data_IF_763407194712
#
_entry.id   IF_763407194712
#
_cell.length_a   1.000
_cell.length_b   1.000
_cell.length_c   1.000
_cell.angle_alpha   90.00
_cell.angle_beta   90.00
_cell.angle_gamma   90.00
#
_symmetry.space_group_name_H-M   'P 1'
#
loop_
_entity.id
_entity.type
_entity.pdbx_description
1 polymer ?
#
# COMPACT_ATOMS: atom_id res chain seq x y z
N UNK A 1 -17.16 -24.65 -51.37
CA UNK A 1 -16.33 -23.02 -51.33
C UNK A 1 -15.95 -23.40 -50.18
N UNK A 2 -14.12 -23.33 -50.14
CA UNK A 2 -13.64 -24.19 -48.82
C UNK A 2 -12.96 -22.41 -48.11
N UNK A 3 -13.82 -22.34 -46.91
CA UNK A 3 -13.09 -20.73 -46.35
C UNK A 3 -11.76 -22.20 -45.05
N UNK A 4 -11.14 -21.25 -45.79
CA UNK A 4 -9.83 -21.61 -44.89
C UNK A 4 -9.87 -20.57 -43.38
N UNK A 5 -9.71 -21.35 -42.69
CA UNK A 5 -9.54 -20.25 -40.96
C UNK A 5 -7.94 -20.13 -40.47
N UNK A 6 -7.28 -18.86 -40.78
CA UNK A 6 -5.82 -18.84 -40.27
C UNK A 6 -5.79 -19.51 -38.92
N UNK A 7 -5.41 -20.21 -38.53
CA UNK A 7 -4.74 -20.59 -37.11
C UNK A 7 -3.61 -19.80 -37.14
N UNK A 8 -3.71 -19.78 -35.18
CA UNK A 8 -3.03 -19.08 -34.57
C UNK A 8 -2.40 -17.67 -34.21
N UNK A 9 -3.32 -17.45 -33.78
CA UNK A 9 -3.06 -15.86 -32.14
C UNK A 9 -1.98 -16.86 -31.43
N UNK A 10 -0.97 -16.04 -32.07
CA UNK A 10 0.51 -16.22 -30.94
C UNK A 10 0.57 -14.98 -30.11
N UNK A 11 -0.01 -15.29 -28.79
CA UNK A 11 -0.06 -14.28 -27.90
C UNK A 11 1.60 -13.80 -27.51
N UNK A 12 1.69 -12.63 -27.49
CA UNK A 12 3.27 -11.82 -27.41
C UNK A 12 3.10 -12.29 -25.69
N UNK A 13 4.08 -12.88 -25.53
CA UNK A 13 4.26 -12.70 -24.03
C UNK A 13 5.79 -12.03 -23.98
N UNK A 14 5.27 -10.71 -23.63
CA UNK A 14 6.05 -9.25 -23.59
C UNK A 14 6.89 -9.53 -22.19
N UNK A 15 8.34 -9.83 -23.13
CA UNK A 15 9.40 -9.73 -22.13
C UNK A 15 9.86 -8.36 -21.39
N UNK A 16 8.60 -7.64 -20.84
CA UNK A 16 8.98 -6.37 -20.05
C UNK A 16 9.36 -6.79 -18.75
N UNK A 17 10.54 -7.18 -18.19
CA UNK A 17 10.96 -8.06 -16.94
C UNK A 17 12.69 -7.62 -16.94
N UNK A 18 12.71 -6.80 -17.43
CA UNK A 18 14.64 -6.60 -17.44
C UNK A 18 14.73 -5.55 -16.87
N UNK A 19 14.18 -4.32 -16.90
CA UNK A 19 14.08 -2.95 -16.06
C UNK A 19 14.14 -2.98 -14.34
N UNK A 20 13.59 -3.61 -13.72
CA UNK A 20 13.83 -3.96 -11.86
C UNK A 20 14.23 -4.76 -11.37
N UNK A 21 15.57 -5.28 -12.14
CA UNK A 21 16.48 -6.01 -11.53
C UNK A 21 17.23 -5.67 -10.38
N UNK A 22 16.94 -4.39 -10.62
CA UNK A 22 18.00 -4.09 -9.46
C UNK A 22 17.22 -3.48 -8.24
N UNK A 23 16.16 -4.30 -7.89
CA UNK A 23 15.65 -4.41 -6.61
C UNK A 23 15.41 -5.38 -6.13
N UNK A 24 15.67 -6.71 -6.89
CA UNK A 24 15.50 -7.94 -6.85
C UNK A 24 17.27 -8.63 -6.13
N UNK A 25 17.64 -7.81 -5.42
CA UNK A 25 19.13 -7.97 -4.43
C UNK A 25 17.77 -8.90 -2.95
N UNK A 26 18.30 -10.34 -3.22
CA UNK A 26 18.09 -10.77 -1.90
C UNK A 26 18.85 -10.39 -0.72
N UNK A 27 17.80 -9.21 -0.24
CA UNK A 27 18.09 -8.46 0.67
C UNK A 27 18.54 -9.84 2.10
N UNK A 28 19.60 -10.45 1.86
CA UNK A 28 20.14 -11.08 2.92
C UNK A 28 19.76 -10.98 4.08
N UNK A 29 18.67 -11.48 4.87
CA UNK A 29 17.22 -11.53 6.07
C UNK A 29 18.11 -10.75 7.21
N UNK A 30 18.60 -9.40 7.22
CA UNK A 30 18.61 -8.61 7.96
C UNK A 30 17.06 -8.44 9.24
N UNK A 31 16.62 -9.76 9.31
CA UNK A 31 15.69 -9.78 10.28
C UNK A 31 16.19 -10.39 11.24
N UNK A 32 17.33 -9.46 12.05
CA UNK A 32 17.47 -9.15 13.11
C UNK A 32 16.23 -8.37 13.56
N UNK A 33 15.07 -9.42 13.89
CA UNK A 33 13.93 -8.86 14.65
C UNK A 33 14.67 -8.17 16.18
N UNK A 34 14.71 -7.03 16.00
CA UNK A 34 14.85 -6.53 17.50
C UNK A 34 13.80 -6.75 18.27
N UNK A 35 13.30 -7.33 18.89
CA UNK A 35 11.62 -7.26 19.29
C UNK A 35 12.08 -5.78 20.20
N UNK A 36 11.05 -5.41 19.77
CA UNK A 36 10.39 -3.83 20.18
C UNK A 36 10.07 -4.15 21.74
N UNK A 37 10.95 -3.49 22.56
CA UNK A 37 10.97 -3.37 23.89
C UNK A 37 9.70 -2.66 24.20
N UNK A 38 8.99 -2.84 25.43
CA UNK A 38 7.69 -2.19 25.52
C UNK A 38 8.53 -0.27 25.75
N UNK A 39 9.15 -0.14 26.28
CA UNK A 39 9.74 0.97 26.32
C UNK A 39 9.91 1.82 24.87
N UNK A 40 10.13 1.27 23.89
CA UNK A 40 10.00 1.61 22.41
C UNK A 40 8.65 1.83 22.03
N UNK A 41 7.93 0.56 22.39
CA UNK A 41 6.60 0.82 21.88
C UNK A 41 5.83 2.21 22.91
N UNK A 42 6.38 2.27 23.73
CA UNK A 42 5.36 3.79 24.60
C UNK A 42 6.09 4.91 24.32
N UNK A 43 7.35 4.98 23.63
CA UNK A 43 7.95 5.99 23.04
C UNK A 43 7.60 6.15 21.71
N UNK A 44 7.38 5.49 20.97
CA UNK A 44 6.57 5.42 19.51
C UNK A 44 5.16 5.96 19.92
N UNK A 45 4.09 5.28 21.24
CA UNK A 45 3.06 5.73 21.04
C UNK A 45 3.03 7.18 21.70
N UNK A 46 3.50 7.70 22.25
CA UNK A 46 3.50 9.10 23.07
C UNK A 46 3.61 10.22 21.90
N UNK A 47 5.08 9.53 20.97
CA UNK A 47 5.14 10.55 20.06
C UNK A 47 3.91 10.85 19.17
N UNK A 48 3.10 9.37 18.64
CA UNK A 48 2.07 9.29 17.89
C UNK A 48 1.16 10.26 18.32
N UNK A 49 0.63 10.10 19.93
CA UNK A 49 -0.43 11.35 20.46
C UNK A 49 0.21 12.38 20.13
N UNK A 50 1.48 12.62 20.53
CA UNK A 50 1.68 14.64 20.43
C UNK A 50 1.68 14.57 19.08
N UNK A 51 1.49 14.04 17.92
CA UNK A 51 1.13 14.08 16.59
C UNK A 51 -0.18 14.76 16.29
N UNK A 52 -1.12 13.89 16.79
CA UNK A 52 -2.23 14.23 16.91
C UNK A 52 -3.02 15.15 17.58
N UNK A 53 -2.40 15.43 18.31
CA UNK A 53 -2.64 16.91 19.14
C UNK A 53 -1.75 18.30 18.92
N UNK A 54 -0.89 18.11 17.62
CA UNK A 54 0.05 19.27 17.10
C UNK A 54 1.01 19.34 17.93
N UNK A 55 1.36 18.74 18.56
CA UNK A 55 2.64 18.36 19.21
C UNK A 55 3.93 18.38 18.66
N UNK A 56 4.11 18.69 17.61
CA UNK A 56 5.07 17.97 16.35
C UNK A 56 6.52 18.23 16.82
N UNK A 57 6.81 19.13 17.53
CA UNK A 57 8.21 19.72 17.76
C UNK A 57 8.42 18.47 19.28
N UNK A 58 7.49 18.42 19.92
CA UNK A 58 7.94 17.44 21.04
C UNK A 58 7.60 15.63 20.78
N UNK A 59 7.04 15.45 19.48
CA UNK A 59 7.02 13.87 19.22
C UNK A 59 8.02 14.23 17.92
N UNK A 60 8.69 14.76 17.30
CA UNK A 60 10.24 14.51 16.76
C UNK A 60 11.51 14.69 17.84
N UNK A 61 11.24 14.99 18.55
CA UNK A 61 12.48 14.85 20.02
C UNK A 61 12.44 13.53 20.36
N UNK A 62 11.16 13.32 20.59
CA UNK A 62 10.84 11.59 20.96
C UNK A 62 11.58 10.69 20.07
N UNK A 63 10.89 10.83 18.73
CA UNK A 63 11.57 9.92 17.65
C UNK A 63 12.64 10.15 17.03
N UNK A 64 13.64 11.35 17.34
CA UNK A 64 14.68 11.06 17.14
C UNK A 64 16.21 10.15 17.58
N UNK A 65 16.14 9.85 18.60
CA UNK A 65 16.93 8.73 18.80
C UNK A 65 16.48 7.14 18.73
N UNK A 66 15.21 7.20 18.16
CA UNK A 66 15.03 5.63 17.27
C UNK A 66 14.68 5.93 16.20
N UNK A 67 14.66 7.01 15.61
CA UNK A 67 15.36 6.93 13.94
C UNK A 67 16.85 6.57 14.28
N UNK A 68 17.39 7.00 14.89
CA UNK A 68 19.41 6.68 14.39
C UNK A 68 19.44 5.77 14.77
N UNK A 69 18.47 4.92 15.93
CA UNK A 69 18.66 3.22 16.39
C UNK A 69 18.28 2.64 14.92
N UNK A 70 17.70 3.37 13.80
CA UNK A 70 17.37 2.46 12.43
C UNK A 70 16.01 1.96 12.91
N UNK A 71 15.07 2.13 14.01
CA UNK A 71 13.58 2.14 14.36
C UNK A 71 12.88 2.20 13.02
N UNK A 72 12.32 1.17 12.41
CA UNK A 72 11.45 1.47 10.58
C UNK A 72 10.08 2.23 11.22
N UNK A 73 9.53 1.67 12.07
CA UNK A 73 8.31 2.25 12.85
C UNK A 73 8.21 4.25 13.37
N UNK A 74 9.49 4.25 14.49
CA UNK A 74 9.96 5.55 14.44
C UNK A 74 10.10 6.17 13.14
N UNK A 75 10.73 5.71 12.07
CA UNK A 75 11.24 6.60 10.99
C UNK A 75 10.25 7.02 10.01
N UNK A 76 9.12 5.75 10.15
CA UNK A 76 7.67 6.20 9.56
C UNK A 76 6.63 7.09 10.38
N UNK A 77 7.01 6.95 11.00
CA UNK A 77 6.05 8.14 12.10
C UNK A 77 6.83 9.45 11.94
N UNK A 78 8.05 9.20 12.02
CA UNK A 78 8.67 11.25 11.90
C UNK A 78 8.61 11.69 10.45
N UNK A 79 8.68 10.34 9.47
CA UNK A 79 7.94 10.96 8.06
C UNK A 79 6.17 11.84 8.06
N UNK A 80 5.37 10.51 8.78
CA UNK A 80 4.35 11.14 9.32
C UNK A 80 4.34 12.80 9.67
N UNK A 81 4.85 12.74 10.82
CA UNK A 81 4.94 14.02 11.61
C UNK A 81 5.37 15.20 10.70
N UNK A 82 6.72 15.41 9.86
CA UNK A 82 7.25 15.68 8.74
C UNK A 82 6.02 16.40 7.73
N UNK A 83 5.14 15.53 7.15
CA UNK A 83 4.36 15.75 6.55
C UNK A 83 3.10 16.87 6.70
N UNK A 84 3.13 16.82 8.20
CA UNK A 84 1.83 17.63 8.94
C UNK A 84 2.59 19.10 9.58
N UNK A 85 4.03 19.55 8.87
CA UNK A 85 4.09 20.73 8.98
C UNK A 85 4.11 21.75 8.29
N UNK A 86 4.21 22.71 8.39
CA UNK A 86 3.59 24.01 7.51
C UNK A 86 3.84 23.87 6.38
N UNK A 87 5.74 23.45 5.86
CA UNK A 87 6.31 23.34 4.47
C UNK A 87 6.91 22.28 4.81
N UNK A 88 6.00 21.04 4.10
CA UNK A 88 6.33 19.70 4.22
C UNK A 88 7.60 19.43 2.97
N UNK A 89 8.52 18.71 3.18
CA UNK A 89 9.40 18.64 2.21
C UNK A 89 9.15 17.21 1.58
N UNK A 90 8.33 17.29 0.79
CA UNK A 90 8.19 15.74 -0.01
C UNK A 90 8.84 14.71 -0.15
N UNK A 91 10.55 15.41 -0.61
CA UNK A 91 11.73 14.43 -1.09
C UNK A 91 11.54 13.92 0.67
N UNK A 92 12.26 14.25 1.42
CA UNK A 92 12.16 13.88 2.58
C UNK A 92 11.29 13.18 3.13
N UNK A 93 10.08 13.41 2.84
CA UNK A 93 9.05 12.47 3.58
C UNK A 93 9.17 11.00 2.73
N UNK A 94 9.40 11.38 1.43
CA UNK A 94 9.68 10.16 0.63
C UNK A 94 10.80 9.18 1.12
N UNK A 95 11.95 10.01 0.90
CA UNK A 95 12.94 9.31 1.60
C UNK A 95 12.95 8.53 2.88
N UNK A 96 12.23 8.56 3.76
CA UNK A 96 11.78 8.18 4.99
C UNK A 96 10.67 7.23 5.30
N UNK A 97 9.87 7.24 4.14
CA UNK A 97 9.03 6.24 4.29
C UNK A 97 9.35 5.19 3.03
N UNK A 98 10.77 5.04 2.40
CA UNK A 98 11.09 4.10 1.77
C UNK A 98 12.34 3.43 2.48
N UNK A 99 12.97 4.22 3.17
CA UNK A 99 13.56 3.71 4.15
C UNK A 99 13.33 2.88 5.33
N UNK A 100 12.19 3.00 6.16
CA UNK A 100 11.14 2.15 6.78
C UNK A 100 10.52 1.19 5.96
N UNK A 101 10.48 1.12 4.39
CA UNK A 101 9.85 0.35 3.71
C UNK A 101 11.08 -0.99 3.77
N UNK A 102 12.11 -0.14 3.32
CA UNK A 102 13.35 -0.83 3.19
C UNK A 102 13.59 -2.03 4.10
N UNK A 103 13.71 -1.46 5.37
CA UNK A 103 13.91 -1.83 6.85
C UNK A 103 12.76 -2.69 7.07
N UNK A 104 11.83 -3.11 6.30
CA UNK A 104 10.29 -4.11 6.02
C UNK A 104 9.23 -3.75 7.00
N UNK A 105 9.00 -2.19 7.37
CA UNK A 105 8.21 -1.54 7.77
C UNK A 105 6.34 -1.72 6.82
N UNK A 106 5.71 -2.78 6.79
CA UNK A 106 4.89 -2.76 6.13
C UNK A 106 3.95 -1.65 5.73
N UNK A 107 3.62 -0.97 7.02
CA UNK A 107 2.39 0.41 6.64
C UNK A 107 3.37 1.10 5.84
N UNK A 108 5.04 0.98 5.70
CA UNK A 108 5.58 2.46 4.59
C UNK A 108 5.61 1.63 3.23
N UNK A 109 4.82 0.82 3.04
CA UNK A 109 5.08 0.17 1.58
C UNK A 109 4.49 1.14 0.89
N UNK A 110 3.00 0.87 0.95
CA UNK A 110 2.05 1.96 0.35
C UNK A 110 2.56 3.25 0.21
N UNK A 111 2.71 4.17 1.40
CA UNK A 111 2.64 5.63 1.04
C UNK A 111 3.97 5.77 0.38
N UNK A 112 5.23 4.85 0.66
CA UNK A 112 6.02 4.64 -0.56
C UNK A 112 5.49 4.72 -1.99
N UNK A 113 4.75 3.82 -2.45
CA UNK A 113 4.05 3.93 -3.60
C UNK A 113 3.72 4.89 -4.48
N UNK A 114 2.71 5.80 -3.37
CA UNK A 114 2.06 7.30 -3.41
C UNK A 114 2.97 7.87 -3.82
N UNK A 115 4.36 8.16 -3.41
CA UNK A 115 5.44 9.05 -2.87
C UNK A 115 5.70 8.98 -4.75
N UNK A 116 6.47 8.12 -4.89
CA UNK A 116 6.83 7.66 -6.24
C UNK A 116 5.84 7.88 -7.68
N UNK A 117 5.03 7.59 -7.75
CA UNK A 117 3.64 7.92 -8.08
C UNK A 117 3.42 9.38 -8.46
N UNK A 118 3.65 10.21 -6.98
CA UNK A 118 3.42 11.53 -7.18
C UNK A 118 5.02 12.25 -8.10
N UNK A 119 6.03 11.13 -7.90
CA UNK A 119 6.86 11.75 -8.90
C UNK A 119 7.08 11.50 -10.16
N UNK A 120 5.92 10.62 -10.81
CA UNK A 120 5.72 10.35 -11.77
C UNK A 120 6.73 9.21 -12.05
N UNK A 121 7.26 8.36 -10.98
CA UNK A 121 7.68 7.06 -11.19
C UNK A 121 7.07 5.90 -11.51
N UNK A 122 6.25 5.57 -12.11
CA UNK A 122 5.46 4.88 -12.06
C UNK A 122 5.17 3.46 -11.96
N UNK A 123 6.57 3.00 -12.13
CA UNK A 123 7.52 1.02 -12.00
C UNK A 123 7.49 1.12 -10.74
N UNK A 124 8.48 1.95 -9.82
CA UNK A 124 8.53 1.91 -8.64
C UNK A 124 7.29 2.04 -7.89
N UNK A 125 6.50 3.29 -8.02
CA UNK A 125 5.11 3.34 -7.52
C UNK A 125 4.56 1.47 -7.95
N UNK A 126 4.13 1.40 -9.07
CA UNK A 126 3.34 -0.09 -8.91
C UNK A 126 4.34 -1.24 -8.43
N UNK A 127 5.82 -1.50 -8.49
CA UNK A 127 6.65 -2.16 -7.66
C UNK A 127 6.45 -2.51 -5.77
N UNK A 128 6.03 -1.04 -5.27
CA UNK A 128 6.16 -0.88 -4.06
C UNK A 128 4.59 -1.75 -3.30
N UNK A 129 3.80 -1.05 -4.60
CA UNK A 129 2.14 -1.16 -4.55
C UNK A 129 2.25 -2.59 -4.44
N UNK A 130 2.64 -3.49 -5.07
CA UNK A 130 2.53 -5.17 -5.44
C UNK A 130 3.40 -5.70 -4.26
N UNK A 131 4.14 -5.22 -3.60
CA UNK A 131 4.86 -5.44 -2.08
C UNK A 131 3.64 -5.46 -1.32
N UNK A 132 3.25 -3.99 -1.19
CA UNK A 132 2.04 -3.60 -0.53
C UNK A 132 1.44 -5.36 -0.29
N UNK A 133 0.74 -5.17 -1.45
CA UNK A 133 -0.27 -6.52 -1.64
C UNK A 133 -0.11 -7.73 -1.13
N UNK A 134 0.83 -8.15 -1.72
CA UNK A 134 1.70 -9.70 -0.89
C UNK A 134 1.63 -9.50 0.57
N UNK A 135 1.42 -8.62 1.38
CA UNK A 135 2.00 -8.09 2.52
C UNK A 135 0.02 -7.86 3.12
N UNK A 136 -0.91 -8.36 2.54
CA UNK A 136 -2.46 -7.61 2.33
C UNK A 136 -2.45 -6.46 2.67
N UNK A 137 -2.12 -5.62 2.65
CA UNK A 137 -2.54 -4.31 2.85
C UNK A 137 -3.48 -4.14 2.06
N UNK A 138 -4.91 -3.50 2.63
CA UNK A 138 -6.36 -3.72 1.74
C UNK A 138 -5.69 -2.12 0.76
N UNK A 139 -5.39 -0.94 0.97
CA UNK A 139 -4.88 -0.32 -0.02
C UNK A 139 -4.45 -0.07 -1.26
N UNK A 140 -2.95 -1.31 -1.33
CA UNK A 140 -2.52 -1.08 -2.46
C UNK A 140 -3.21 -2.15 -3.22
N UNK A 141 -4.34 -2.89 -3.04
CA UNK A 141 -4.73 -3.70 -3.91
C UNK A 141 -5.59 -2.73 -5.15
N UNK A 142 -6.45 -1.83 -4.10
CA UNK A 142 -6.61 -0.58 -4.86
C UNK A 142 -5.74 0.02 -5.73
N UNK A 143 -4.72 0.37 -5.51
CA UNK A 143 -3.84 1.40 -6.08
C UNK A 143 -2.97 0.38 -7.19
N UNK A 144 -2.97 -0.52 -7.19
CA UNK A 144 -2.83 -1.86 -8.28
C UNK A 144 -3.58 -2.06 -9.33
N UNK A 145 -4.94 -1.91 -9.11
CA UNK A 145 -6.07 -1.99 -9.54
C UNK A 145 -6.43 -0.41 -11.01
N UNK A 146 -5.95 0.66 -10.47
CA UNK A 146 -5.46 1.53 -11.45
C UNK A 146 -4.75 1.19 -12.03
N UNK A 147 -3.35 0.73 -12.26
CA UNK A 147 -2.41 0.73 -12.88
C UNK A 147 -2.86 -0.30 -13.93
N UNK A 148 -3.99 -0.89 -13.97
CA UNK A 148 -4.59 -2.00 -15.08
C UNK A 148 -5.77 -1.43 -15.39
N UNK A 149 -6.25 -0.35 -14.71
CA UNK A 149 -7.13 0.80 -15.14
C UNK A 149 -6.47 1.78 -16.30
N UNK A 150 -5.67 2.24 -15.96
CA UNK A 150 -4.86 3.56 -16.42
C UNK A 150 -3.85 2.89 -16.67
N UNK A 151 -3.59 3.42 -18.38
CA UNK A 151 -2.02 2.82 -19.18
C UNK A 151 -1.26 4.28 -18.74
N UNK A 152 -0.62 3.53 -17.53
CA UNK A 152 0.51 4.60 -16.90
C UNK A 152 1.79 4.00 -17.30
N UNK A 153 2.07 2.99 -18.72
CA UNK A 153 2.87 2.55 -19.54
C UNK A 153 3.76 1.84 -18.83
N UNK A 154 3.58 1.29 -17.60
CA UNK A 154 3.41 0.19 -16.87
C UNK A 154 3.45 -1.02 -16.83
N UNK A 155 2.42 -1.19 -16.93
CA UNK A 155 1.69 -2.44 -17.58
C UNK A 155 0.36 -2.01 -19.14
N UNK A 156 0.10 -2.91 -19.80
CA UNK A 156 -1.11 -3.33 -20.49
C UNK A 156 -2.26 -3.11 -19.40
N UNK A 157 -3.03 -2.11 -19.67
CA UNK A 157 -4.66 -1.76 -18.99
C UNK A 157 -5.14 -2.89 -19.48
N UNK A 158 -6.02 -3.55 -18.38
CA UNK A 158 -6.85 -4.88 -18.79
C UNK A 158 -7.71 -4.71 -17.34
N UNK A 159 -9.00 -4.07 -17.82
CA UNK A 159 -10.02 -3.94 -17.11
C UNK A 159 -10.46 -5.43 -16.29
N UNK A 160 -10.88 -6.22 -16.52
CA UNK A 160 -10.68 -7.74 -16.10
C UNK A 160 -9.45 -8.34 -14.63
N UNK A 161 -8.42 -7.76 -14.98
CA UNK A 161 -7.62 -7.59 -13.81
C UNK A 161 -7.21 -6.72 -12.87
N UNK A 162 -7.91 -5.44 -13.63
CA UNK A 162 -8.40 -4.34 -12.55
C UNK A 162 -9.36 -4.69 -11.70
N UNK A 163 -10.26 -4.53 -11.92
CA UNK A 163 -11.37 -5.24 -11.10
C UNK A 163 -11.27 -6.42 -10.45
N UNK A 164 -10.34 -7.01 -10.55
CA UNK A 164 -9.96 -8.10 -9.95
C UNK A 164 -9.29 -8.25 -8.67
N UNK A 165 -8.16 -7.52 -9.19
CA UNK A 165 -7.48 -6.58 -7.73
C UNK A 165 -8.05 -5.55 -6.62
N UNK A 166 -9.22 -4.87 -7.52
CA UNK A 166 -10.14 -4.17 -6.94
C UNK A 166 -11.21 -5.18 -5.83
N UNK A 167 -11.92 -6.73 -6.23
CA UNK A 167 -12.57 -7.67 -5.38
C UNK A 167 -11.50 -7.86 -4.43
N UNK A 168 -10.19 -8.01 -4.76
CA UNK A 168 -9.30 -9.06 -3.48
C UNK A 168 -9.33 -7.47 -2.18
N UNK A 169 -9.09 -6.70 -2.80
CA UNK A 169 -8.87 -5.44 -1.89
C UNK A 169 -9.63 -5.25 -0.73
N UNK A 170 -11.41 -5.50 -1.81
CA UNK A 170 -12.80 -5.32 -0.54
C UNK A 170 -12.66 -6.64 0.23
N UNK A 171 -11.80 -7.68 0.37
CA UNK A 171 -11.78 -9.26 1.32
C UNK A 171 -11.67 -9.99 0.37
N UNK A 172 -12.50 -9.97 -1.14
CA UNK A 172 -12.35 -11.45 -1.79
C UNK A 172 -14.12 -11.70 -2.40
N UNK A 173 -15.06 -10.92 -0.83
CA UNK A 173 -16.55 -11.18 -1.98
C UNK A 173 -16.47 -10.23 -3.03
N UNK A 174 -17.03 -10.83 -3.60
CA UNK A 174 -17.60 -10.11 -5.08
C UNK A 174 -19.04 -9.80 -4.87
N UNK A 175 -19.76 -8.58 -4.65
CA UNK A 175 -21.36 -8.45 -4.85
C UNK A 175 -21.48 -7.10 -5.53
N UNK A 176 -22.03 -7.53 -6.88
CA UNK A 176 -22.26 -6.53 -7.98
C UNK A 176 -23.00 -5.22 -7.93
N UNK A 177 -23.67 -5.28 -6.66
CA UNK A 177 -24.56 -4.46 -5.72
C UNK A 177 -23.44 -3.51 -4.81
N UNK A 178 -22.04 -3.88 -5.09
CA UNK A 178 -21.29 -3.36 -3.85
C UNK A 178 -21.28 -1.49 -4.38
N UNK A 179 -21.81 -0.57 -3.94
CA UNK A 179 -21.34 0.62 -4.32
C UNK A 179 -19.27 0.99 -4.37
N UNK A 180 -19.10 0.60 -3.25
CA UNK A 180 -17.61 0.43 -3.80
C UNK A 180 -16.94 0.18 -5.07
N UNK A 181 -17.29 -1.22 -5.12
CA UNK A 181 -17.35 -1.76 -6.79
C UNK A 181 -17.62 -0.79 -7.65
N UNK A 182 -18.71 -0.76 -7.28
CA UNK A 182 -19.87 0.15 -8.70
C UNK A 182 -19.01 1.40 -9.08
N UNK A 183 -18.79 2.14 -8.12
CA UNK A 183 -17.99 3.56 -8.15
C UNK A 183 -16.54 3.38 -8.73
N UNK A 184 -15.95 2.30 -8.65
CA UNK A 184 -14.23 1.85 -8.63
C UNK A 184 -13.92 0.93 -9.99
N UNK A 185 -14.59 0.47 -10.76
CA UNK A 185 -15.16 -0.37 -11.62
C UNK A 185 -14.39 -0.12 -12.74
N UNK A 186 -13.50 -0.59 -13.56
CA UNK A 186 -12.89 -0.20 -15.08
C UNK A 186 -13.24 -0.98 -16.42
N UNK A 187 -14.26 -2.34 -16.01
CA UNK A 187 -15.50 -2.76 -16.54
C UNK A 187 -16.49 -2.26 -16.59
N UNK A 188 -17.94 -2.52 -17.04
CA UNK A 188 -19.19 -2.43 -16.83
C UNK A 188 -19.62 -2.28 -15.40
N UNK A 189 -20.11 -1.06 -14.65
CA UNK A 189 -20.76 -1.09 -13.78
C UNK A 189 -21.86 -2.64 -13.25
N UNK A 190 -22.57 -3.20 -14.20
CA UNK A 190 -23.22 -4.02 -14.38
C UNK A 190 -23.06 -5.02 -14.78
N UNK A 191 -21.68 -6.15 -14.40
CA UNK A 191 -20.82 -7.17 -15.09
C UNK A 191 -22.83 -8.42 -15.45
N UNK A 192 -22.53 -8.80 -16.68
CA UNK A 192 -23.49 -10.25 -17.03
C UNK A 192 -22.63 -11.27 -16.01
N UNK A 193 -23.30 -12.34 -16.36
CA UNK A 193 -23.07 -13.49 -15.49
C UNK A 193 -22.13 -14.26 -16.04
N UNK A 194 -21.60 -14.16 -17.37
CA UNK A 194 -20.32 -14.78 -18.13
C UNK A 194 -18.81 -13.69 -17.37
N UNK A 195 -19.40 -12.30 -17.53
CA UNK A 195 -18.24 -11.29 -16.76
C UNK A 195 -17.87 -11.31 -15.51
N UNK A 196 -19.16 -12.30 -14.25
CA UNK A 196 -19.02 -12.40 -13.28
C UNK A 196 -18.26 -13.65 -12.78
N UNK A 197 -18.07 -14.99 -13.88
CA UNK A 197 -17.66 -16.15 -13.50
C UNK A 197 -16.10 -15.68 -14.28
N UNK A 198 -16.02 -14.89 -15.01
CA UNK A 198 -14.65 -14.49 -15.40
C UNK A 198 -13.76 -13.66 -14.19
N UNK A 199 -14.63 -12.74 -13.40
CA UNK A 199 -14.23 -12.08 -12.29
C UNK A 199 -13.15 -13.28 -11.23
N UNK A 200 -14.36 -13.75 -11.03
CA UNK A 200 -14.69 -15.29 -9.80
C UNK A 200 -13.07 -15.71 -10.11
N UNK A 201 -12.45 -16.28 -11.43
CA UNK A 201 -11.46 -17.05 -11.75
C UNK A 201 -10.40 -16.35 -12.10
N UNK A 202 -10.36 -15.49 -12.02
CA UNK A 202 -9.32 -14.29 -11.94
C UNK A 202 -8.89 -13.85 -10.85
N UNK A 203 -9.76 -13.49 -9.45
CA UNK A 203 -9.32 -13.44 -8.35
C UNK A 203 -8.89 -14.66 -8.06
N UNK A 204 -9.54 -16.11 -8.50
CA UNK A 204 -8.74 -17.17 -7.47
C UNK A 204 -7.13 -16.90 -8.12
N UNK A 205 -7.25 -17.07 -9.53
CA UNK A 205 -5.84 -16.83 -10.15
C UNK A 205 -5.23 -15.83 -9.66
N UNK A 206 -5.38 -14.49 -9.24
CA UNK A 206 -4.42 -13.54 -8.74
C UNK A 206 -3.93 -14.22 -6.79
N UNK A 207 -4.90 -14.22 -6.53
CA UNK A 207 -4.57 -14.72 -4.88
C UNK A 207 -3.62 -15.80 -5.40
N UNK A 208 -4.11 -17.35 -6.04
CA UNK A 208 -2.97 -17.91 -5.65
C UNK A 208 -1.93 -17.63 -6.40
N UNK A 209 -2.01 -16.91 -7.78
CA UNK A 209 -0.18 -16.89 -8.18
C UNK A 209 0.72 -16.32 -7.46
N UNK A 210 0.35 -14.71 -6.63
CA UNK A 210 0.91 -14.07 -5.51
C UNK A 210 1.10 -14.29 -4.65
N UNK A 211 0.38 -15.17 -4.09
CA UNK A 211 -0.19 -15.88 -2.62
C UNK A 211 -0.58 -15.16 -1.69
N UNK A 212 -1.22 -14.37 -2.11
CA UNK A 212 -1.85 -13.10 -1.24
C UNK A 212 -2.59 -13.28 0.00
N UNK A 213 -1.89 -12.81 0.93
CA UNK A 213 -2.61 -13.14 2.37
C UNK A 213 -4.32 -12.68 2.86
N UNK A 214 -4.92 -12.85 3.64
CA UNK A 214 -6.22 -11.74 3.76
C UNK A 214 -5.98 -10.65 3.91
N UNK A 215 -6.71 -9.57 3.85
CA UNK A 215 -6.81 -8.36 3.81
C UNK A 215 -6.21 -7.73 4.95
N UNK A 216 -5.51 -6.39 5.36
CA UNK A 216 -5.02 -6.58 6.88
C UNK A 216 -4.75 -4.82 6.49
N UNK A 217 -4.44 -4.08 7.77
CA UNK A 217 -4.56 -2.81 8.21
C UNK A 217 -3.32 -2.96 9.06
N UNK A 218 -2.17 -2.85 8.57
CA UNK A 218 -0.73 -2.39 9.40
C UNK A 218 -0.68 -1.43 10.22
N UNK A 219 -1.58 -0.51 10.23
CA UNK A 219 -1.82 0.15 11.42
C UNK A 219 -2.87 0.34 12.53
N UNK A 220 -3.83 -0.99 12.67
CA UNK A 220 -5.00 -0.76 13.25
C UNK A 220 -4.60 -0.92 14.65
N UNK A 221 -3.25 -1.30 15.34
CA UNK A 221 -3.01 -1.07 16.31
C UNK A 221 -2.80 0.60 16.87
N UNK A 222 -2.77 1.63 15.34
CA UNK A 222 -2.49 2.78 16.34
C UNK A 222 -3.71 3.26 16.71
N UNK A 223 -5.19 3.14 15.62
CA UNK A 223 -6.27 3.41 16.04
C UNK A 223 -6.52 3.59 17.25
N UNK A 224 -6.23 2.62 18.33
CA UNK A 224 -6.50 2.42 19.78
C UNK A 224 -5.61 3.84 20.00
N UNK A 225 -4.39 4.41 19.98
CA UNK A 225 -3.77 5.20 20.19
C UNK A 225 -4.78 6.67 20.01
N UNK A 226 -5.12 6.60 18.67
CA UNK A 226 -6.04 7.78 18.48
C UNK A 226 -6.98 8.16 19.20
N UNK A 227 -7.59 6.94 19.62
CA UNK A 227 -8.75 7.11 20.91
C UNK A 227 -8.37 7.69 21.83
N UNK A 228 -7.20 7.42 22.40
CA UNK A 228 -6.32 8.02 23.99
C UNK A 228 -6.13 9.37 23.41
N UNK A 229 -5.30 9.65 22.13
CA UNK A 229 -5.11 10.74 21.70
C UNK A 229 -6.50 12.07 22.24
N UNK A 230 -7.24 11.59 22.18
CA UNK A 230 -8.76 12.45 21.68
C UNK A 230 -9.41 12.89 22.70
N UNK A 231 -9.08 11.45 23.99
CA UNK A 231 -10.16 11.31 25.21
C UNK A 231 -9.47 12.34 26.17
N UNK A 232 -8.56 13.45 26.32
CA UNK A 232 -7.77 13.89 26.84
C UNK A 232 -7.86 15.56 26.60
N UNK A 233 -9.04 15.37 25.76
CA UNK A 233 -9.24 17.40 25.42
C UNK A 233 -10.77 17.56 26.05
N UNK A 234 -11.05 16.23 26.52
CA UNK A 234 -12.37 16.72 27.37
C UNK A 234 -11.97 17.09 28.97
N UNK A 235 -11.16 16.74 28.96
CA UNK A 235 -11.00 16.76 30.61
C UNK A 235 -10.42 18.61 31.02
N UNK A 236 -10.12 18.79 30.25
CA UNK A 236 -9.37 20.24 30.19
C UNK A 236 -10.38 21.22 30.51
N UNK A 237 -11.14 22.09 31.83
CA UNK A 237 -12.08 23.04 31.57
C UNK A 237 -11.22 24.25 30.68
N UNK A 238 -12.59 24.98 29.98
CA UNK A 238 -11.87 25.87 29.33
C UNK A 238 -11.61 26.98 30.48
N UNK A 239 -10.13 27.65 30.60
CA UNK A 239 -10.24 28.64 31.30
C UNK A 239 -10.15 29.85 30.47
#
# INVERSE_FOLDING_TARGET
MNIRFPSRLVLPVCQVVLGAALLLTPLHDIHASEAQTDAVREQIKAAYIGWHRGELKEALQILEPLVQAKNREAIFLKAGVLNMMERPDGKKVLALQTEAARLGFVAAYLPAAGGYMNLGNHELAFAWALKAAKEGVTGSHFFISAFYCDSWDVILPDSLVADAWLIIGMGGSFDADDQQWVSRSCGPSEPDDFRRGQLETQVKFLTSRFRLPPVSDPLADWYSWTLEALEREVDTPAE
#
